data_IF_766778936762
#
_entry.id   IF_766778936762
#
_cell.length_a   1.000
_cell.length_b   1.000
_cell.length_c   1.000
_cell.angle_alpha   90.00
_cell.angle_beta   90.00
_cell.angle_gamma   90.00
#
_symmetry.space_group_name_H-M   'P 1'
#
loop_
_entity.id
_entity.type
_entity.pdbx_description
1 polymer ?
#
# COMPACT_ATOMS: atom_id res chain seq x y z
N UNK A 1 0.06 0.88 6.32
CA UNK A 1 0.81 1.32 7.63
C UNK A 1 0.13 2.63 8.11
N UNK A 2 0.10 2.70 9.64
CA UNK A 2 -0.81 3.67 10.57
C UNK A 2 0.21 4.58 11.23
N UNK A 3 0.39 5.44 10.99
CA UNK A 3 0.98 6.68 10.89
C UNK A 3 0.95 6.96 12.47
N UNK A 4 2.02 6.86 13.37
CA UNK A 4 2.18 7.92 14.48
C UNK A 4 2.10 9.13 14.28
N UNK A 5 0.65 9.69 15.14
CA UNK A 5 0.18 11.02 14.55
C UNK A 5 1.53 12.16 14.04
N UNK A 6 2.70 12.28 14.48
CA UNK A 6 3.53 13.59 14.36
C UNK A 6 4.58 12.77 13.24
N UNK A 7 4.66 11.73 12.36
CA UNK A 7 5.66 11.56 11.37
C UNK A 7 5.25 11.09 10.06
N UNK A 8 5.50 11.71 9.25
CA UNK A 8 5.34 11.80 7.76
C UNK A 8 6.09 10.56 6.99
N UNK A 9 5.48 9.46 7.02
CA UNK A 9 6.26 8.34 6.14
C UNK A 9 6.10 8.11 4.41
N UNK A 10 7.02 8.23 4.31
CA UNK A 10 6.82 8.45 2.39
C UNK A 10 6.81 6.68 2.20
N UNK A 11 6.62 6.95 0.39
CA UNK A 11 6.66 5.42 0.01
C UNK A 11 8.53 4.57 0.30
N UNK A 12 9.37 5.92 -0.06
CA UNK A 12 10.50 5.13 0.19
C UNK A 12 10.78 4.66 1.33
N UNK A 13 10.31 5.14 2.57
CA UNK A 13 10.84 4.42 3.95
C UNK A 13 10.23 3.38 4.14
N UNK A 14 9.10 2.84 3.40
CA UNK A 14 8.36 1.79 3.83
C UNK A 14 8.96 0.50 2.57
N UNK A 15 9.66 1.19 1.61
CA UNK A 15 10.40 -0.10 0.56
C UNK A 15 11.65 -0.02 1.81
N UNK A 16 12.22 0.47 1.95
CA UNK A 16 13.70 0.65 2.61
C UNK A 16 13.10 -0.67 3.65
N UNK A 17 12.51 -0.32 4.72
CA UNK A 17 12.34 -1.28 5.62
C UNK A 17 11.78 -2.36 5.27
N UNK A 18 10.89 -2.71 3.96
CA UNK A 18 11.03 -3.72 3.84
C UNK A 18 12.39 -4.56 3.00
N UNK A 19 13.07 -3.73 2.59
CA UNK A 19 13.84 -4.58 2.19
C UNK A 19 15.02 -5.32 2.73
N UNK A 20 15.46 -5.61 3.96
CA UNK A 20 16.07 -6.02 4.97
C UNK A 20 15.11 -7.22 5.83
N UNK A 21 14.02 -7.03 5.72
CA UNK A 21 12.99 -8.71 5.74
C UNK A 21 12.20 -9.03 4.97
N UNK A 22 12.23 -9.26 3.86
CA UNK A 22 12.04 -10.00 2.82
C UNK A 22 12.83 -10.12 1.51
N UNK A 23 12.87 -11.05 0.58
CA UNK A 23 13.74 -11.28 -0.39
C UNK A 23 13.41 -10.64 -1.56
N UNK A 24 14.43 -10.43 -2.40
CA UNK A 24 14.62 -9.32 -3.14
C UNK A 24 13.21 -9.65 -4.30
N UNK A 25 12.75 -10.42 -4.68
CA UNK A 25 12.01 -11.47 -5.39
C UNK A 25 10.25 -10.83 -5.26
N UNK A 26 10.41 -10.49 -3.60
CA UNK A 26 8.99 -10.38 -3.11
C UNK A 26 9.40 -8.67 -3.05
N UNK A 27 9.53 -8.02 -3.47
CA UNK A 27 10.06 -6.75 -3.18
C UNK A 27 9.00 -6.26 -3.85
N UNK A 28 8.06 -4.93 -3.83
CA UNK A 28 6.90 -4.22 -4.32
C UNK A 28 7.80 -3.55 -4.85
N UNK A 29 7.53 -3.11 -6.53
CA UNK A 29 7.84 -1.55 -7.26
C UNK A 29 7.02 -0.66 -7.10
N UNK A 30 5.76 -0.55 -5.93
CA UNK A 30 5.41 0.43 -5.77
C UNK A 30 4.89 0.21 -4.41
N UNK A 31 4.35 1.84 -3.52
CA UNK A 31 3.50 1.52 -2.18
C UNK A 31 2.74 2.63 -2.63
N UNK A 32 1.37 2.94 -2.12
CA UNK A 32 1.02 3.59 -2.55
C UNK A 32 -0.42 3.63 -1.22
N UNK A 33 0.02 5.51 -0.28
CA UNK A 33 -0.94 5.33 0.57
C UNK A 33 -2.28 5.72 0.71
N UNK A 34 -3.18 5.31 1.03
CA UNK A 34 -4.75 5.90 1.02
C UNK A 34 -5.39 5.78 2.47
N UNK A 35 -6.33 6.60 2.40
CA UNK A 35 -6.89 7.39 3.81
C UNK A 35 -7.88 6.20 3.89
N UNK A 36 -8.04 5.02 3.76
CA UNK A 36 -9.33 4.48 3.71
C UNK A 36 -8.79 3.00 2.86
N UNK A 37 -8.77 1.81 3.29
CA UNK A 37 -9.28 0.65 2.60
C UNK A 37 -10.56 0.09 1.67
N UNK A 38 -10.88 -0.43 0.97
CA UNK A 38 -12.10 -0.31 0.70
C UNK A 38 -12.44 -1.73 1.24
N UNK A 39 -13.54 -2.32 1.98
CA UNK A 39 -13.67 -3.47 2.43
C UNK A 39 -15.75 -3.54 1.67
N UNK A 40 -15.50 -5.21 1.80
CA UNK A 40 -16.71 -5.48 1.55
C UNK A 40 -17.77 -5.61 2.45
N UNK A 41 -19.43 -5.83 2.56
CA UNK A 41 -20.03 -5.97 3.54
C UNK A 41 -19.96 -6.65 4.81
N UNK A 42 -19.04 -7.63 4.65
CA UNK A 42 -18.47 -8.16 5.37
C UNK A 42 -17.03 -7.96 6.28
N UNK A 43 -16.52 -7.07 5.56
CA UNK A 43 -15.15 -6.15 6.74
C UNK A 43 -14.07 -6.78 5.62
N UNK A 44 -14.25 -7.54 4.67
CA UNK A 44 -13.24 -8.18 4.04
C UNK A 44 -12.78 -6.90 2.96
N UNK A 45 -11.50 -6.93 2.92
CA UNK A 45 -10.94 -5.99 1.62
C UNK A 45 -11.30 -6.50 0.55
N UNK A 46 -12.26 -5.00 -0.42
CA UNK A 46 -12.70 -5.45 -1.82
C UNK A 46 -11.68 -5.39 -2.82
N UNK A 47 -11.17 -6.16 -3.64
CA UNK A 47 -10.41 -6.13 -4.46
C UNK A 47 -11.13 -6.02 -5.51
N UNK A 48 -12.29 -6.05 -5.72
CA UNK A 48 -13.19 -5.64 -7.16
C UNK A 48 -12.71 -3.32 -6.81
N UNK A 49 -13.06 -2.83 -5.66
CA UNK A 49 -13.17 -1.53 -5.52
C UNK A 49 -11.93 -0.77 -5.34
N UNK A 50 -11.15 -1.44 -5.04
CA UNK A 50 -9.53 -1.16 -5.37
C UNK A 50 -9.15 -1.06 -6.49
N UNK A 51 -9.33 -2.26 -7.04
CA UNK A 51 -9.08 -2.21 -8.81
C UNK A 51 -9.43 -1.62 -9.66
N UNK A 52 -10.36 -0.57 -8.78
CA UNK A 52 -11.25 0.75 -9.76
C UNK A 52 -11.00 1.74 -9.30
N UNK A 53 -10.58 1.69 -7.93
CA UNK A 53 -9.98 3.25 -7.32
C UNK A 53 -8.56 2.86 -8.35
N UNK A 54 -7.68 2.23 -8.36
CA UNK A 54 -6.67 1.93 -9.08
C UNK A 54 -6.58 2.19 -10.39
N UNK A 55 -7.52 2.55 -11.22
CA UNK A 55 -8.25 1.86 -12.72
C UNK A 55 -6.61 2.57 -13.75
N UNK A 56 -6.54 4.01 -13.24
CA UNK A 56 -6.14 4.92 -13.88
C UNK A 56 -4.65 4.76 -13.11
N UNK A 57 -4.09 3.97 -12.31
CA UNK A 57 -3.02 4.26 -12.17
C UNK A 57 -2.12 3.47 -12.79
N UNK A 58 -0.52 4.51 -13.01
CA UNK A 58 0.63 4.11 -13.76
C UNK A 58 1.26 3.32 -13.01
N UNK A 59 2.05 2.99 -13.09
CA UNK A 59 3.18 2.14 -12.69
C UNK A 59 4.54 2.58 -13.54
N UNK A 60 5.14 2.78 -12.47
CA UNK A 60 6.26 3.93 -12.37
C UNK A 60 8.00 2.73 -13.36
#
# INVERSE_FOLDING_TARGET
VVPNTDVVVQEQDVLNFLKDKIARWWMPDACVFVDTLPHTATGKISKKDLRALFKDYQWP
#
